data_IF_541915783849
#
_entry.id   IF_541915783849
#
_cell.length_a   1.000
_cell.length_b   1.000
_cell.length_c   1.000
_cell.angle_alpha   90.00
_cell.angle_beta   90.00
_cell.angle_gamma   90.00
#
_symmetry.space_group_name_H-M   'P 1'
#
loop_
_entity.id
_entity.type
_entity.pdbx_description
1 polymer ?
#
# COMPACT_ATOMS: atom_id res chain seq x y z
N UNK A 1 -27.07 -2.55 -18.15
CA UNK A 1 -25.74 -3.33 -18.24
C UNK A 1 -26.18 -4.98 -18.24
N UNK A 2 -25.05 -5.47 -19.13
CA UNK A 2 -24.90 -7.03 -19.01
C UNK A 2 -25.03 -7.62 -17.98
N UNK A 3 -25.68 -8.26 -17.72
CA UNK A 3 -25.31 -9.26 -16.61
C UNK A 3 -24.05 -9.87 -16.31
N UNK A 4 -23.17 -10.07 -17.56
CA UNK A 4 -21.95 -10.33 -16.86
C UNK A 4 -21.00 -9.74 -16.61
N UNK A 5 -20.97 -8.39 -16.76
CA UNK A 5 -19.97 -7.49 -16.18
C UNK A 5 -20.36 -7.07 -14.90
N UNK A 6 -21.41 -6.53 -14.28
CA UNK A 6 -22.04 -6.61 -13.02
C UNK A 6 -21.36 -7.60 -11.97
N UNK A 7 -21.42 -8.67 -12.48
CA UNK A 7 -20.87 -10.37 -12.10
C UNK A 7 -19.59 -10.46 -11.80
N UNK A 8 -18.46 -10.08 -12.92
CA UNK A 8 -17.45 -10.35 -13.03
C UNK A 8 -16.65 -8.91 -11.95
N UNK A 9 -17.28 -7.74 -11.87
CA UNK A 9 -17.36 -6.69 -10.85
C UNK A 9 -17.29 -6.93 -9.40
N UNK A 10 -18.59 -8.15 -8.88
CA UNK A 10 -18.34 -8.61 -7.88
C UNK A 10 -17.55 -9.29 -7.63
N UNK A 11 -17.13 -10.49 -8.65
CA UNK A 11 -16.07 -11.17 -8.10
C UNK A 11 -14.85 -10.47 -7.98
N UNK A 12 -14.52 -9.72 -8.85
CA UNK A 12 -13.20 -8.80 -8.73
C UNK A 12 -12.82 -8.08 -7.13
N UNK A 13 -14.17 -7.73 -7.31
CA UNK A 13 -14.40 -6.88 -5.67
C UNK A 13 -13.77 -7.81 -4.05
N UNK A 14 -14.40 -8.77 -4.19
CA UNK A 14 -14.68 -10.05 -3.16
C UNK A 14 -13.48 -10.69 -3.38
N UNK A 15 -12.41 -10.63 -3.94
CA UNK A 15 -10.93 -11.34 -4.36
C UNK A 15 -10.28 -10.26 -3.65
N UNK A 16 -10.27 -9.10 -4.13
CA UNK A 16 -10.07 -7.59 -3.74
C UNK A 16 -10.11 -7.72 -1.78
N UNK A 17 -11.00 -7.94 -1.68
CA UNK A 17 -11.95 -8.29 -0.07
C UNK A 17 -11.18 -8.89 0.88
N UNK A 18 -10.83 -10.28 0.13
CA UNK A 18 -9.84 -11.44 0.94
C UNK A 18 -8.57 -11.01 0.42
N UNK A 19 -8.00 -10.51 -0.08
CA UNK A 19 -6.86 -10.39 -0.67
C UNK A 19 -6.59 -9.17 0.68
N UNK A 20 -7.01 -8.04 1.06
CA UNK A 20 -7.05 -6.65 2.27
C UNK A 20 -6.98 -7.33 3.45
N UNK A 21 -7.70 -8.39 3.76
CA UNK A 21 -7.58 -8.96 4.80
C UNK A 21 -6.51 -10.34 5.11
N UNK A 22 -5.42 -9.76 4.03
CA UNK A 22 -4.41 -10.87 4.51
C UNK A 22 -4.38 -12.07 3.66
N UNK A 23 -5.16 -12.58 3.31
CA UNK A 23 -5.10 -14.17 2.45
C UNK A 23 -4.50 -14.04 1.56
N UNK A 24 -3.69 -15.22 1.15
CA UNK A 24 -2.65 -16.23 0.03
C UNK A 24 -3.58 -15.61 -1.16
N UNK A 25 -3.26 -16.04 -2.43
CA UNK A 25 -4.04 -16.68 -3.53
C UNK A 25 -4.54 -17.72 -3.71
N UNK A 26 -3.72 -19.19 -3.04
CA UNK A 26 -3.81 -20.30 -2.94
C UNK A 26 -5.35 -20.29 -1.47
N UNK A 27 -5.25 -19.18 -0.23
CA UNK A 27 -6.47 -19.37 0.29
C UNK A 27 -7.64 -18.84 -0.28
N UNK A 28 -7.46 -17.78 -1.58
CA UNK A 28 -8.60 -17.27 -1.74
C UNK A 28 -9.15 -17.83 -2.84
N UNK A 29 -8.53 -18.85 -3.68
CA UNK A 29 -8.80 -19.87 -4.63
C UNK A 29 -9.64 -20.65 -3.60
N UNK A 30 -8.96 -21.46 -2.48
CA UNK A 30 -10.23 -22.00 -1.84
C UNK A 30 -11.28 -21.52 -1.15
N UNK A 31 -11.03 -20.96 -0.41
CA UNK A 31 -12.43 -19.66 0.17
C UNK A 31 -13.01 -19.82 -1.41
N UNK A 32 -12.82 -19.22 -2.23
CA UNK A 32 -13.97 -19.26 -3.31
C UNK A 32 -14.29 -20.34 -3.42
N UNK A 33 -13.89 -21.17 -3.60
CA UNK A 33 -14.52 -23.04 -4.33
C UNK A 33 -15.64 -23.13 -3.29
N UNK A 34 -15.17 -22.98 -2.32
CA UNK A 34 -15.54 -23.51 -0.82
C UNK A 34 -16.88 -23.18 -0.28
N UNK A 35 -16.57 -21.84 0.16
CA UNK A 35 -17.37 -20.99 0.58
C UNK A 35 -18.56 -20.18 -0.40
N UNK A 36 -18.26 -19.71 -1.79
CA UNK A 36 -18.56 -18.80 -2.79
C UNK A 36 -19.10 -19.77 -3.85
N UNK A 37 -18.81 -20.98 -3.85
CA UNK A 37 -19.27 -21.62 -5.08
C UNK A 37 -18.37 -21.41 -6.15
N UNK A 38 -17.56 -20.54 -6.18
CA UNK A 38 -16.94 -19.86 -7.46
C UNK A 38 -15.76 -20.23 -7.66
N UNK A 39 -15.50 -20.74 -8.99
CA UNK A 39 -14.33 -21.33 -9.73
C UNK A 39 -13.28 -20.64 -10.47
N UNK A 40 -12.31 -20.07 -9.62
CA UNK A 40 -11.45 -19.08 -10.00
C UNK A 40 -10.17 -19.79 -10.04
N UNK A 41 -9.39 -19.12 -10.99
CA UNK A 41 -7.78 -20.07 -11.15
C UNK A 41 -7.17 -19.47 -9.87
N UNK A 42 -5.67 -20.02 -9.96
CA UNK A 42 -4.83 -18.92 -9.04
C UNK A 42 -4.60 -18.15 -9.65
N UNK A 43 -4.20 -18.36 -11.46
CA UNK A 43 -3.93 -17.27 -12.39
C UNK A 43 -4.67 -15.84 -12.34
N UNK A 44 -6.08 -16.49 -12.43
CA UNK A 44 -7.17 -14.97 -12.41
C UNK A 44 -6.83 -14.38 -11.33
N UNK A 45 -6.55 -15.04 -10.17
CA UNK A 45 -6.79 -14.25 -8.88
C UNK A 45 -6.09 -13.25 -9.25
N UNK A 46 -4.34 -13.78 -9.23
CA UNK A 46 -3.18 -13.70 -9.31
C UNK A 46 -3.01 -11.94 -10.12
N UNK A 47 -3.80 -12.39 -10.99
CA UNK A 47 -4.43 -11.37 -12.01
C UNK A 47 -4.67 -10.10 -11.52
N UNK A 48 -5.65 -10.44 -10.22
CA UNK A 48 -6.47 -9.33 -9.86
C UNK A 48 -5.47 -8.90 -8.84
N UNK A 49 -5.14 -9.59 -7.91
CA UNK A 49 -4.04 -9.05 -6.58
C UNK A 49 -2.82 -8.40 -7.55
N UNK A 50 -2.21 -8.50 -8.70
CA UNK A 50 -1.31 -7.82 -9.30
C UNK A 50 -1.54 -6.27 -9.40
N UNK A 51 -2.81 -6.27 -10.22
CA UNK A 51 -3.62 -4.70 -10.26
C UNK A 51 -3.56 -4.08 -8.73
N UNK A 52 -3.97 -4.58 -7.82
CA UNK A 52 -3.85 -4.15 -6.77
C UNK A 52 -2.91 -3.67 -5.69
N UNK A 53 -1.69 -4.56 -6.36
CA UNK A 53 -0.38 -4.35 -5.89
C UNK A 53 0.31 -3.37 -6.65
N UNK A 54 0.07 -2.95 -7.83
CA UNK A 54 0.82 -2.07 -8.73
C UNK A 54 -0.10 -0.55 -8.57
N UNK A 55 -1.30 -0.26 -8.09
CA UNK A 55 -2.40 0.75 -8.05
C UNK A 55 -1.83 0.92 -6.13
N UNK A 56 -1.34 0.27 -5.48
CA UNK A 56 -0.45 0.78 -4.26
C UNK A 56 0.51 1.30 -4.50
N UNK A 57 1.64 0.29 -5.33
CA UNK A 57 3.06 1.06 -5.98
C UNK A 57 2.97 2.16 -6.52
N UNK A 58 1.74 2.88 -7.71
CA UNK A 58 1.76 3.95 -8.21
C UNK A 58 1.21 4.86 -7.08
N UNK A 59 0.57 4.48 -6.22
CA UNK A 59 -0.24 5.55 -5.07
C UNK A 59 1.13 5.75 -4.29
N UNK A 60 2.27 4.83 -3.62
CA UNK A 60 3.53 5.32 -2.59
C UNK A 60 4.40 5.70 -3.50
N UNK A 61 4.60 5.77 -4.98
CA UNK A 61 5.23 6.66 -5.77
C UNK A 61 4.93 7.73 -6.49
N UNK A 62 3.83 8.09 -5.95
CA UNK A 62 3.04 9.15 -6.31
C UNK A 62 3.46 10.70 -5.93
N UNK A 63 4.09 11.98 -6.81
CA UNK A 63 4.26 13.53 -6.53
C UNK A 63 3.68 13.59 -5.39
N UNK A 64 4.19 13.79 -4.11
CA UNK A 64 4.25 14.57 -3.38
C UNK A 64 3.98 16.50 -3.51
N UNK A 65 3.34 16.78 -2.82
CA UNK A 65 2.84 18.63 -2.42
C UNK A 65 4.62 19.32 -1.94
N UNK A 66 4.95 20.25 -2.44
CA UNK A 66 6.04 20.79 -2.52
C UNK A 66 6.34 21.49 -0.63
N UNK A 67 5.06 21.14 0.27
CA UNK A 67 5.16 21.82 1.16
C UNK A 67 4.13 21.18 2.09
N UNK A 68 4.58 20.98 3.18
CA UNK A 68 3.55 20.33 4.16
C UNK A 68 3.52 20.97 5.88
N UNK A 69 2.64 21.52 6.34
CA UNK A 69 2.98 22.35 7.70
C UNK A 69 3.54 21.44 8.61
N UNK A 70 3.22 19.93 8.84
CA UNK A 70 3.38 19.38 9.56
C UNK A 70 3.52 17.80 8.96
N UNK A 71 4.41 17.12 9.31
CA UNK A 71 4.61 15.45 9.26
C UNK A 71 5.05 14.95 10.01
N UNK A 72 4.36 13.50 10.31
CA UNK A 72 4.44 12.48 12.02
C UNK A 72 4.16 11.29 10.86
N UNK A 73 4.77 10.07 11.67
CA UNK A 73 4.52 9.06 11.76
C UNK A 73 3.97 8.38 12.33
N UNK A 74 2.72 7.35 12.17
CA UNK A 74 1.99 6.73 13.15
C UNK A 74 2.20 4.84 12.87
N UNK A 75 2.94 4.65 13.98
CA UNK A 75 3.23 2.90 14.04
C UNK A 75 1.68 1.86 14.44
N UNK A 76 1.76 1.05 13.35
CA UNK A 76 0.16 0.14 13.56
C UNK A 76 1.26 -1.46 13.63
N UNK A 77 0.97 -1.93 14.94
CA UNK A 77 1.51 -3.22 14.97
C UNK A 77 0.55 -4.51 14.65
N UNK A 78 0.85 -5.45 13.33
CA UNK A 78 0.07 -6.44 12.78
C UNK A 78 0.48 -7.16 13.29
N UNK A 79 -0.11 -8.85 12.92
CA UNK A 79 0.15 -10.17 13.13
C UNK A 79 0.42 -10.61 11.71
N UNK A 80 1.41 -11.34 11.40
CA UNK A 80 1.92 -11.67 9.97
C UNK A 80 2.63 -13.54 10.18
N UNK A 81 1.42 -13.91 9.53
CA UNK A 81 2.42 -15.30 9.30
C UNK A 81 3.40 -14.82 8.32
N UNK A 82 4.62 -15.68 8.69
CA UNK A 82 5.94 -15.69 8.04
C UNK A 82 6.56 -16.95 8.34
N UNK A 83 6.46 -17.92 6.90
CA UNK A 83 7.55 -19.44 7.65
C UNK A 83 6.59 -20.28 8.50
N UNK A 84 5.56 -20.28 8.55
CA UNK A 84 4.54 -21.11 9.53
C UNK A 84 4.64 -20.41 10.85
N UNK A 85 5.18 -19.44 11.21
CA UNK A 85 5.44 -18.13 12.23
C UNK A 85 4.72 -17.47 12.05
N UNK A 86 4.17 -16.90 13.54
CA UNK A 86 3.17 -15.61 13.28
C UNK A 86 4.64 -14.72 14.27
N UNK A 87 4.41 -13.69 13.39
CA UNK A 87 5.24 -12.53 13.98
C UNK A 87 4.69 -11.34 13.72
N UNK A 88 5.58 -10.33 14.67
CA UNK A 88 4.53 -8.58 14.69
C UNK A 88 5.39 -8.20 13.45
N UNK A 89 4.58 -7.57 12.50
CA UNK A 89 4.91 -6.10 11.77
C UNK A 89 4.41 -4.84 12.43
N UNK A 90 5.66 -3.96 11.60
CA UNK A 90 4.71 -2.31 12.30
C UNK A 90 5.02 -1.88 10.94
N UNK A 91 3.58 -1.03 10.20
CA UNK A 91 3.20 -0.38 9.40
C UNK A 91 3.69 1.06 9.95
N UNK A 92 4.15 1.47 9.49
CA UNK A 92 4.34 3.12 9.70
C UNK A 92 3.36 3.87 8.43
N UNK A 93 2.53 4.81 9.12
CA UNK A 93 1.66 5.57 8.40
C UNK A 93 2.74 7.03 8.36
N UNK A 94 3.17 7.38 7.20
CA UNK A 94 3.76 8.86 6.99
C UNK A 94 2.19 10.09 6.62
N UNK A 95 2.24 10.80 7.83
CA UNK A 95 0.58 11.74 7.59
C UNK A 95 1.29 13.40 7.37
N UNK A 96 0.73 13.94 6.78
CA UNK A 96 1.26 15.43 6.60
C UNK A 96 0.14 16.42 6.77
N UNK A 97 0.12 17.60 7.15
CA UNK A 97 -0.63 18.42 6.78
C UNK A 97 -0.89 19.39 5.71
N UNK A 98 -1.39 19.72 5.17
CA UNK A 98 -1.31 20.32 3.86
C UNK A 98 -1.48 21.91 4.86
N UNK A 99 -1.28 22.97 3.64
CA UNK A 99 -1.44 24.44 3.81
C UNK A 99 -2.96 24.59 3.50
N UNK A 100 -4.01 23.67 3.22
CA UNK A 100 -5.33 23.64 3.40
C UNK A 100 -5.90 23.67 4.52
N UNK A 101 -5.13 22.78 5.23
CA UNK A 101 -6.12 22.56 6.76
C UNK A 101 -6.04 20.49 6.58
N UNK A 102 -5.95 19.99 5.38
CA UNK A 102 -6.17 18.75 5.01
C UNK A 102 -5.48 17.76 5.20
N UNK A 103 -5.13 16.70 6.03
CA UNK A 103 -4.86 15.70 6.14
C UNK A 103 -4.37 14.68 4.97
N UNK A 104 -3.45 14.28 4.78
CA UNK A 104 -2.91 13.30 3.29
C UNK A 104 -2.06 12.06 4.09
N UNK A 105 -2.41 10.92 4.05
CA UNK A 105 -1.23 9.92 3.60
C UNK A 105 -0.08 10.16 2.85
N UNK A 106 0.80 10.04 3.37
CA UNK A 106 2.02 10.47 2.33
C UNK A 106 2.68 9.01 1.74
N UNK A 107 2.86 8.24 2.67
CA UNK A 107 2.92 6.76 1.63
C UNK A 107 3.28 5.63 3.57
N UNK A 108 3.18 4.40 3.34
CA UNK A 108 3.44 3.39 4.23
C UNK A 108 4.71 2.68 4.04
N UNK A 109 5.51 2.36 5.46
CA UNK A 109 6.54 1.58 5.24
C UNK A 109 6.79 0.62 6.60
N UNK A 110 7.02 -0.44 5.88
CA UNK A 110 6.91 -1.62 7.13
C UNK A 110 8.41 -1.78 7.33
N UNK A 111 8.67 -1.91 8.68
CA UNK A 111 9.45 -2.36 9.10
C UNK A 111 9.62 -3.14 10.58
N UNK A 112 10.86 -3.59 10.91
CA UNK A 112 11.54 -5.09 11.59
C UNK A 112 11.02 -4.31 12.71
N UNK A 113 11.83 -3.39 12.79
CA UNK A 113 13.04 -2.33 13.92
C UNK A 113 12.92 -1.04 13.38
N UNK A 114 13.07 0.01 14.77
CA UNK A 114 13.06 1.48 13.98
C UNK A 114 14.62 1.48 14.64
N UNK A 115 15.24 0.91 13.74
CA UNK A 115 16.39 2.03 13.62
C UNK A 115 17.38 2.99 13.00
N UNK A 116 18.01 3.91 12.81
CA UNK A 116 18.36 5.07 12.11
C UNK A 116 18.49 4.91 10.38
N UNK A 117 19.02 3.28 9.96
CA UNK A 117 18.96 3.06 8.54
C UNK A 117 17.42 2.70 8.23
N UNK A 118 16.55 2.90 8.64
CA UNK A 118 15.01 2.17 8.53
C UNK A 118 14.68 3.90 8.38
N UNK A 119 14.84 4.62 9.41
CA UNK A 119 13.96 6.15 9.26
C UNK A 119 15.46 7.47 8.17
N UNK A 120 16.38 6.59 8.00
CA UNK A 120 17.13 7.45 6.44
C UNK A 120 16.47 7.03 5.36
N UNK A 121 15.77 5.45 5.11
CA UNK A 121 15.66 5.07 3.85
C UNK A 121 14.15 6.04 3.87
N UNK A 122 13.30 5.79 4.95
CA UNK A 122 12.49 6.61 5.03
C UNK A 122 11.90 7.93 4.21
N UNK A 123 12.87 8.79 5.14
CA UNK A 123 13.39 10.09 4.66
C UNK A 123 13.74 10.37 3.46
N UNK A 124 15.13 9.23 2.73
CA UNK A 124 15.34 9.38 1.32
C UNK A 124 14.08 9.64 0.15
N UNK A 125 13.47 8.35 0.74
CA UNK A 125 11.86 7.77 -0.37
C UNK A 125 11.31 9.47 -0.54
N UNK A 126 10.61 9.59 0.94
CA UNK A 126 9.98 11.15 0.53
C UNK A 126 10.58 12.10 0.21
N UNK A 127 11.61 12.43 -0.04
CA UNK A 127 12.90 13.61 -0.46
C UNK A 127 12.80 13.11 -2.16
N UNK A 128 12.81 11.99 -2.66
CA UNK A 128 12.76 11.34 -3.95
C UNK A 128 11.22 11.78 -4.57
N UNK A 129 10.13 11.77 -3.86
CA UNK A 129 8.78 11.79 -3.89
C UNK A 129 8.36 13.75 -4.17
N UNK A 130 9.00 14.20 -3.06
CA UNK A 130 8.75 16.08 -3.93
C UNK A 130 9.61 16.53 -4.82
N UNK A 131 10.99 15.86 -5.39
CA UNK A 131 11.54 15.61 -6.20
C UNK A 131 10.94 15.67 -7.43
N UNK A 132 10.36 14.71 -7.32
CA UNK A 132 9.87 14.17 -8.74
C UNK A 132 8.82 15.13 -8.92
N UNK A 133 7.77 15.33 -8.18
CA UNK A 133 6.93 16.89 -8.46
C UNK A 133 7.29 18.31 -8.71
N UNK A 134 8.48 18.79 -8.73
CA UNK A 134 8.78 20.11 -8.60
C UNK A 134 10.24 20.14 -8.58
N UNK A 135 10.87 19.82 -10.06
CA UNK A 135 12.30 19.78 -10.00
C UNK A 135 13.30 21.05 -9.53
N UNK A 136 12.54 22.25 -9.14
CA UNK A 136 12.87 23.69 -8.81
C UNK A 136 13.20 23.27 -7.36
N UNK A 137 12.65 22.60 -6.54
CA UNK A 137 12.62 22.05 -5.10
C UNK A 137 14.35 21.67 -5.33
N UNK A 138 14.70 21.04 -6.44
CA UNK A 138 15.98 20.31 -6.46
C UNK A 138 17.32 20.87 -5.59
N UNK A 139 17.12 21.95 -5.76
CA UNK A 139 18.18 22.81 -5.46
C UNK A 139 18.48 23.18 -4.26
N UNK A 140 16.92 23.48 -3.24
CA UNK A 140 16.76 23.45 -2.04
C UNK A 140 17.05 22.18 -0.98
N UNK A 141 16.84 21.20 -1.70
CA UNK A 141 17.04 20.10 -0.56
C UNK A 141 18.75 19.65 -0.88
N UNK A 142 19.10 19.41 -2.06
CA UNK A 142 20.71 19.33 -2.32
C UNK A 142 21.43 20.20 -1.26
N UNK A 143 21.24 21.77 -0.51
CA UNK A 143 21.94 22.18 0.17
C UNK A 143 21.47 21.98 1.64
N UNK A 144 20.99 20.67 1.94
CA UNK A 144 20.66 19.85 3.26
C UNK A 144 21.42 18.85 3.45
#
# INVERSE_FOLDING_TARGET
>A
MPKHESRGLSIEKLVISLYAKGMSVSDIEEEMREIYEIELSTSAISIITNKVNQAAQEWQNRPLDPVYLIVWMDGIVFKVRDNGKIINKTVYLCVGLKQNGLKEVLGMWVGKSESSSFWMGVLTDLKALIYNRTPQIKSIVDYN
#
